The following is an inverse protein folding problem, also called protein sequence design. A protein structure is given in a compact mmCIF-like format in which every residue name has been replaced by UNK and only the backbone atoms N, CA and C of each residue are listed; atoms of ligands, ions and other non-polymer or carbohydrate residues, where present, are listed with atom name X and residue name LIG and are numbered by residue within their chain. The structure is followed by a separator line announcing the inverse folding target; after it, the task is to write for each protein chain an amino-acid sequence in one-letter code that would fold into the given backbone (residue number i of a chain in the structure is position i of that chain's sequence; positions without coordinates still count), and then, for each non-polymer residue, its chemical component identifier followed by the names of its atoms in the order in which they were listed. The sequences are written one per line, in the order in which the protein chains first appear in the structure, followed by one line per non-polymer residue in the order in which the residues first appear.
data_IF_663224867416
#
_entry.id   IF_663224867416
#
_cell.length_a   1.000
_cell.length_b   1.000
_cell.length_c   1.000
_cell.angle_alpha   90.00
_cell.angle_beta   90.00
_cell.angle_gamma   90.00
#
_symmetry.space_group_name_H-M   'P 1'
#
loop_
_entity.id
_entity.type
_entity.pdbx_description
1 polymer ?
#
# COMPACT_ATOMS: atom_id res chain seq x y z
N UNK A 1 6.70 -0.33 11.66
CA UNK A 1 7.14 0.53 10.15
C UNK A 1 5.63 1.34 9.74
N UNK A 2 4.77 0.02 10.20
CA UNK A 2 2.92 0.95 9.33
C UNK A 2 3.05 2.10 10.13
N UNK A 3 2.67 1.76 11.21
CA UNK A 3 2.39 2.88 12.21
C UNK A 3 3.38 4.19 11.89
N UNK A 4 4.76 4.38 11.99
CA UNK A 4 5.31 5.57 11.36
C UNK A 4 5.10 6.04 9.56
N UNK A 5 5.13 4.81 9.02
CA UNK A 5 4.53 5.61 7.72
C UNK A 5 3.14 5.70 7.60
N UNK A 6 2.22 5.59 8.66
CA UNK A 6 0.55 6.14 8.59
C UNK A 6 1.16 7.70 9.16
N UNK A 7 1.60 7.79 10.37
CA UNK A 7 1.98 9.01 10.94
C UNK A 7 2.18 10.17 9.99
N UNK A 8 3.64 9.71 9.06
CA UNK A 8 3.87 10.43 8.05
C UNK A 8 2.90 10.89 7.00
N UNK A 9 1.71 9.84 6.43
CA UNK A 9 0.68 10.31 5.50
C UNK A 9 -0.05 10.95 6.13
N UNK A 10 -0.27 10.67 7.48
CA UNK A 10 -1.47 12.31 7.84
C UNK A 10 -0.69 13.40 7.98
N UNK A 11 0.48 13.02 8.28
CA UNK A 11 0.83 14.71 8.52
C UNK A 11 1.60 15.63 7.16
N UNK A 12 1.43 14.62 5.92
CA UNK A 12 1.99 15.34 4.71
C UNK A 12 0.84 15.64 4.31
N UNK A 13 -0.12 14.52 3.96
CA UNK A 13 -1.38 14.52 3.25
C UNK A 13 -2.99 15.08 3.88
N UNK A 14 -2.54 15.28 5.40
CA UNK A 14 -3.91 15.42 6.51
C UNK A 14 -5.00 14.10 6.11
N UNK A 15 -4.80 13.17 5.56
CA UNK A 15 -5.54 11.45 5.74
C UNK A 15 -5.75 10.98 6.85
N UNK A 16 -6.53 10.55 7.10
CA UNK A 16 -6.68 9.85 8.91
C UNK A 16 -7.54 8.63 8.68
N UNK A 17 -7.83 8.49 7.29
CA UNK A 17 -8.54 7.06 7.19
C UNK A 17 -7.26 5.66 6.28
N UNK A 18 -6.81 5.39 7.29
CA UNK A 18 -5.72 4.31 7.11
C UNK A 18 -6.05 3.48 7.88
N UNK A 19 -6.15 2.29 6.32
CA UNK A 19 -6.46 0.85 7.44
C UNK A 19 -4.74 0.03 7.36
N UNK A 20 -4.85 -0.79 8.22
CA UNK A 20 -3.62 -1.62 8.20
C UNK A 20 -3.77 -3.23 8.77
N UNK A 21 -4.15 -3.60 9.90
CA UNK A 21 -4.63 -5.11 10.21
C UNK A 21 -5.88 -5.30 9.59
N UNK A 22 -5.68 -6.41 9.38
CA UNK A 22 -6.55 -7.31 8.94
C UNK A 22 -7.22 -8.89 9.49
N UNK A 23 -7.45 -8.49 10.09
CA UNK A 23 -7.66 -10.36 10.98
C UNK A 23 -9.10 -10.71 10.67
N UNK A 24 -10.02 -10.08 9.73
CA UNK A 24 -11.05 -10.30 9.40
C UNK A 24 -11.15 -11.37 8.23
N UNK A 25 -9.81 -10.83 7.27
CA UNK A 25 -10.54 -11.35 6.36
C UNK A 25 -9.84 -13.20 5.96
N UNK A 26 -9.19 -13.72 7.13
CA UNK A 26 -8.77 -14.90 7.38
C UNK A 26 -7.77 -14.90 5.85
N UNK A 27 -6.80 -14.38 5.53
CA UNK A 27 -6.10 -14.35 4.43
C UNK A 27 -4.90 -14.53 5.16
N UNK A 28 -3.97 -15.34 5.51
CA UNK A 28 -2.90 -15.40 6.20
C UNK A 28 -1.58 -15.00 5.73
N UNK A 29 -1.64 -15.43 4.04
CA UNK A 29 -0.58 -14.52 3.13
C UNK A 29 -0.62 -13.14 2.58
N UNK A 30 -1.81 -12.68 3.18
CA UNK A 30 -2.26 -10.78 3.07
C UNK A 30 -0.94 -10.47 3.78
N UNK A 31 -0.35 -9.10 3.30
CA UNK A 31 0.42 -8.18 4.11
C UNK A 31 -0.59 -7.35 5.51
N UNK A 32 -2.39 -7.66 4.89
CA UNK A 32 -2.57 -6.98 6.38
C UNK A 32 -2.96 -7.68 7.29
N UNK A 33 -3.04 -9.14 6.85
CA UNK A 33 -2.48 -9.49 7.78
C UNK A 33 -1.32 -10.05 9.08
N UNK A 34 -1.56 -10.33 10.34
CA UNK A 34 -0.60 -9.58 11.07
C UNK A 34 0.18 -10.82 11.15
N UNK A 35 1.80 -10.65 11.25
CA UNK A 35 2.69 -11.79 11.35
C UNK A 35 2.84 -11.89 13.10
N UNK A 36 4.06 -13.07 12.80
CA UNK A 36 3.80 -13.94 14.51
C UNK A 36 4.06 -12.63 15.93
N UNK A 37 4.47 -11.25 15.26
CA UNK A 37 4.84 -10.99 16.50
C UNK A 37 3.66 -9.51 16.81
N UNK A 38 2.45 -9.97 15.73
CA UNK A 38 1.19 -9.00 15.80
C UNK A 38 0.93 -7.60 14.86
N UNK A 39 1.83 -7.62 13.78
CA UNK A 39 2.32 -6.65 13.13
C UNK A 39 1.82 -6.83 11.52
N UNK A 40 1.06 -5.65 11.06
CA UNK A 40 0.50 -5.96 9.87
C UNK A 40 1.80 -5.33 9.14
N UNK A 41 2.13 -5.51 7.67
CA UNK A 41 3.19 -5.30 6.52
C UNK A 41 2.45 -4.70 5.69
N UNK A 42 0.86 -3.92 5.72
CA UNK A 42 0.41 -3.35 4.87
C UNK A 42 -0.23 -2.40 5.38
N UNK A 43 -0.62 -1.51 4.43
CA UNK A 43 -2.00 -0.08 4.70
C UNK A 43 -2.43 0.20 3.82
N UNK A 44 -3.39 0.74 4.01
CA UNK A 44 -4.68 0.68 2.82
C UNK A 44 -4.60 2.61 3.42
N UNK A 45 -4.53 3.44 2.20
CA UNK A 45 -4.89 5.10 2.60
C UNK A 45 -6.18 5.08 1.45
N UNK A 46 -7.14 5.30 2.51
CA UNK A 46 -8.52 5.53 1.68
C UNK A 46 -8.79 7.01 0.88
N UNK A 47 -8.77 7.16 -0.06
CA UNK A 47 -8.42 8.50 -1.14
C UNK A 47 -10.27 8.62 -1.59
N UNK A 48 -11.17 7.42 -1.72
CA UNK A 48 -12.76 7.62 -2.15
C UNK A 48 -12.16 7.96 -3.42
N UNK A 49 -13.19 8.73 -4.42
CA UNK A 49 -13.36 9.23 -5.19
C UNK A 49 -12.13 10.96 -5.85
N UNK A 50 -10.93 10.90 -4.89
CA UNK A 50 -10.45 11.93 -4.87
C UNK A 50 -8.60 11.22 -5.65
N UNK A 51 -8.65 10.67 -6.82
CA UNK A 51 -7.86 9.94 -7.43
C UNK A 51 -6.09 11.28 -7.61
N UNK A 52 -6.59 11.97 -7.96
CA UNK A 52 -5.25 12.95 -8.00
C UNK A 52 -4.83 12.79 -6.34
N UNK A 53 -5.43 12.82 -4.87
CA UNK A 53 -4.80 13.00 -3.38
C UNK A 53 -4.01 11.06 -3.81
N UNK A 54 -4.85 9.80 -4.14
CA UNK A 54 -4.49 9.10 -4.33
C UNK A 54 -3.03 8.92 -5.06
N UNK A 55 -2.57 9.43 -6.19
CA UNK A 55 -1.73 9.50 -6.86
C UNK A 55 -0.68 10.03 -6.22
N UNK A 56 -0.97 11.24 -5.28
CA UNK A 56 -0.29 11.94 -4.92
C UNK A 56 0.45 11.09 -3.68
N UNK A 57 -0.34 10.56 -3.10
CA UNK A 57 0.31 9.59 -2.01
C UNK A 57 1.14 8.22 -2.21
N UNK A 58 0.80 7.59 -3.39
CA UNK A 58 1.12 6.44 -4.29
C UNK A 58 2.78 7.20 -4.57
N UNK A 59 2.81 8.34 -5.52
CA UNK A 59 3.74 8.49 -6.23
C UNK A 59 4.81 8.62 -4.79
N UNK A 60 4.87 9.88 -3.85
CA UNK A 60 5.51 9.43 -2.67
C UNK A 60 6.23 8.60 -2.00
N UNK A 61 5.45 7.61 -1.60
CA UNK A 61 5.51 6.00 -1.15
C UNK A 61 6.21 5.69 -1.88
N UNK A 62 6.37 5.69 -3.52
CA UNK A 62 7.61 5.22 -4.56
C UNK A 62 8.79 5.90 -4.19
N UNK A 63 8.51 7.01 -4.44
CA UNK A 63 9.59 8.33 -4.59
C UNK A 63 10.69 7.65 -2.98
N UNK A 64 9.96 7.71 -1.80
CA UNK A 64 10.43 6.82 -0.80
C UNK A 64 10.59 6.07 -0.51
N UNK A 65 10.65 5.06 -1.21
CA UNK A 65 10.03 3.46 -0.93
C UNK A 65 11.73 2.86 -0.53
N UNK A 66 12.99 3.27 -0.42
CA UNK A 66 14.25 2.79 0.18
C UNK A 66 13.49 2.88 1.79
N UNK A 67 13.30 4.23 1.98
CA UNK A 67 13.64 5.24 3.83
C UNK A 67 12.23 4.44 4.18
N UNK A 68 10.93 4.12 3.54
CA UNK A 68 10.26 3.75 4.13
C UNK A 68 10.30 1.73 4.06
N UNK A 69 10.93 1.31 3.60
CA UNK A 69 11.13 -0.17 3.25
C UNK A 69 9.88 -0.63 2.52
N UNK A 70 9.20 0.08 1.43
CA UNK A 70 8.01 -0.27 0.30
C UNK A 70 8.23 -1.39 -0.30
N UNK A 71 7.89 -2.59 -0.36
CA UNK A 71 7.74 -3.65 -0.63
C UNK A 71 6.94 -3.41 -2.08
N UNK A 72 5.71 -2.93 -2.35
CA UNK A 72 5.45 -3.24 -3.21
C UNK A 72 3.72 -1.42 -3.11
N UNK A 73 3.43 -1.14 -4.16
CA UNK A 73 2.47 0.17 -4.13
C UNK A 73 1.70 -0.08 -5.25
N UNK A 74 -0.02 -0.27 -4.95
CA UNK A 74 -0.91 -0.80 -6.09
C UNK A 74 -1.50 0.50 -5.62
N UNK A 75 -2.51 1.26 -6.81
CA UNK A 75 -3.33 1.68 -7.05
C UNK A 75 -4.00 2.11 -8.22
N UNK A 76 -5.16 2.03 -8.45
CA UNK A 76 -6.31 2.38 -10.01
C UNK A 76 -5.70 1.06 -10.53
N UNK A 77 -5.34 -0.49 -10.53
CA UNK A 77 -4.44 -1.10 -11.55
C UNK A 77 -3.48 -1.13 -11.90
N UNK A 78 -2.75 -0.05 -11.21
CA UNK A 78 -0.88 -0.45 -11.37
C UNK A 78 -0.49 -0.75 -10.37
N UNK A 79 0.83 -1.29 -10.35
CA UNK A 79 1.50 -1.39 -9.34
C UNK A 79 2.67 -0.97 -9.70
N UNK A 80 3.73 -0.60 -8.94
CA UNK A 80 5.09 -0.43 -8.70
C UNK A 80 5.85 -1.53 -7.50
N UNK A 81 6.73 -2.57 -8.38
CA UNK A 81 7.16 -3.40 -7.29
C UNK A 81 8.50 -3.71 -6.87
N UNK A 82 8.60 -2.69 -5.61
CA UNK A 82 10.67 -2.90 -5.31
C UNK A 82 11.69 -3.90 -5.44
N UNK A 83 10.88 -5.14 -5.37
CA UNK A 83 11.55 -6.44 -5.55
C UNK A 83 12.02 -6.79 -6.91
N UNK A 84 11.46 -6.43 -8.24
CA UNK A 84 11.85 -6.31 -9.73
C UNK A 84 13.03 -5.76 -9.65
N UNK A 85 14.11 -5.58 -10.55
CA UNK A 85 15.59 -5.64 -10.63
C UNK A 85 15.28 -4.20 -11.27
N UNK A 86 14.72 -3.99 -12.14
CA UNK A 86 14.38 -2.36 -12.43
C UNK A 86 12.79 -2.23 -12.41
N UNK A 87 12.57 -1.30 -10.57
CA UNK A 87 10.76 -1.37 -10.28
C UNK A 87 10.54 0.36 -11.17
N UNK A 88 9.22 -0.04 -12.03
CA UNK A 88 8.59 0.85 -12.86
C UNK A 88 7.01 0.49 -12.60
N UNK A 89 6.20 1.42 -12.66
CA UNK A 89 4.98 1.27 -12.61
C UNK A 89 4.36 0.73 -13.87
N UNK A 90 3.45 -0.47 -13.86
CA UNK A 90 2.76 -0.95 -14.76
C UNK A 90 1.56 -1.32 -14.23
N UNK A 91 0.37 -1.84 -15.61
CA UNK A 91 -0.39 -2.73 -15.28
C UNK A 91 -0.70 -3.46 -14.70
N UNK A 92 -1.61 -4.05 -13.34
CA UNK A 92 -1.58 -5.48 -12.98
C UNK A 92 -1.53 -6.53 -13.94
N UNK A 93 -1.06 -7.63 -13.78
CA UNK A 93 -0.87 -8.57 -14.79
C UNK A 93 -1.84 -9.51 -15.17
N UNK A 94 -2.55 -10.03 -14.43
CA UNK A 94 -4.33 -10.18 -13.98
C UNK A 94 -5.31 -9.46 -13.90
N UNK A 95 -6.40 -8.95 -14.77
CA UNK A 95 -6.96 -8.07 -14.92
C UNK A 95 -8.23 -8.47 -14.20
N UNK A 96 -8.39 -9.88 -13.67
CA UNK A 96 -9.40 -10.20 -12.67
C UNK A 96 -8.64 -10.55 -11.20
N UNK A 97 -7.60 -9.94 -11.03
CA UNK A 97 -6.85 -10.44 -10.01
C UNK A 97 -7.18 -8.91 -8.71
N UNK A 98 -6.65 -9.36 -7.08
CA UNK A 98 -7.38 -7.97 -6.79
C UNK A 98 -6.51 -6.88 -6.89
N UNK A 99 -5.24 -6.96 -7.40
CA UNK A 99 -4.45 -5.69 -7.51
C UNK A 99 -4.98 -4.94 -8.56
N UNK A 100 -5.89 -5.81 -9.73
CA UNK A 100 -6.89 -5.13 -10.47
C UNK A 100 -7.84 -4.15 -10.11
N UNK A 101 -8.68 -5.20 -9.03
CA UNK A 101 -10.16 -4.59 -9.24
C UNK A 101 -10.24 -4.00 -7.69
N UNK A 102 -9.52 -4.35 -6.47
CA UNK A 102 -9.93 -3.69 -5.51
C UNK A 102 -9.33 -2.87 -4.84
N UNK A 103 -8.59 -2.11 -5.73
CA UNK A 103 -7.38 -0.73 -5.21
C UNK A 103 -7.81 0.64 -6.24
N UNK A 104 -9.12 0.77 -6.40
CA UNK A 104 -10.00 1.52 -6.89
C UNK A 104 -9.73 3.24 -6.35
N UNK A 105 -10.33 2.75 -4.91
CA UNK A 105 -11.03 4.27 -3.93
C UNK A 105 -9.66 4.24 -2.96
N UNK A 106 -9.01 3.38 -3.11
CA UNK A 106 -7.35 3.43 -1.44
C UNK A 106 -6.23 3.05 -2.58
N UNK A 107 -4.89 3.73 -1.73
CA UNK A 107 -3.44 3.24 -1.81
C UNK A 107 -3.30 2.41 -0.72
N UNK A 108 -2.53 1.09 -1.48
CA UNK A 108 -2.06 0.19 -0.98
C UNK A 108 -0.74 -0.05 -1.02
N UNK A 109 -0.43 0.07 -0.02
CA UNK A 109 1.48 0.10 0.27
C UNK A 109 1.07 -1.41 0.99
N UNK A 110 2.56 -2.03 0.20
CA UNK A 110 3.16 -3.23 1.26
C UNK A 110 4.07 -2.84 1.84
N UNK A 111 4.45 -3.34 2.90
CA UNK A 111 6.32 -3.10 3.43
C UNK A 111 6.94 -4.50 4.07
N UNK A 112 8.36 -4.42 3.49
CA UNK A 112 9.26 -5.02 4.20
C UNK A 112 9.04 -4.86 5.74
N UNK A 113 9.37 -6.15 6.49
CA UNK A 113 9.22 -6.10 7.77
C UNK A 113 10.26 -5.72 8.15
N UNK A 114 10.92 -4.76 9.30
CA UNK A 114 11.82 -4.53 9.65
C UNK A 114 11.74 -4.17 11.55
#
# INVERSE_FOLDING_TARGET
ATDYTKHLITMLFGTTDIGGCALSDHIENSDHYPDANGQAHAIDVMVGTNTALGWQVATWAAVNAAALHVKYVIFQGQIIDFREPAPAWHACRDPTSSCALRHQDHVHLSLLAF
#
